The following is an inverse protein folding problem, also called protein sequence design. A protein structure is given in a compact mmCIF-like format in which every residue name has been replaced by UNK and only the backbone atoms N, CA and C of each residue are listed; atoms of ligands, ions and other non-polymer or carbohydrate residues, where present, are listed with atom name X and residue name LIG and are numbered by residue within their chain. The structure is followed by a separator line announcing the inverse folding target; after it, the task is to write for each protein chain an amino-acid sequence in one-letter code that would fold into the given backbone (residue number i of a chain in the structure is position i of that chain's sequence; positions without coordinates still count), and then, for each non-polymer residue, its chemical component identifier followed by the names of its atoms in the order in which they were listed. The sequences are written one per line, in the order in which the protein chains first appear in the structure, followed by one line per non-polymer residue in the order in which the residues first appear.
data_IF_765927531047
#
_entry.id   IF_765927531047
#
_cell.length_a   1.000
_cell.length_b   1.000
_cell.length_c   1.000
_cell.angle_alpha   90.00
_cell.angle_beta   90.00
_cell.angle_gamma   90.00
#
_symmetry.space_group_name_H-M   'P 1'
#
loop_
_entity.id
_entity.type
_entity.pdbx_description
1 polymer ?
#
# COMPACT_ATOMS: atom_id res chain seq x y z
N UNK A 1 22.03 10.14 -15.02
CA UNK A 1 21.51 9.03 -15.20
C UNK A 1 20.36 8.52 -13.88
N UNK A 2 19.56 7.70 -14.25
CA UNK A 2 18.19 7.65 -14.08
C UNK A 2 18.62 7.35 -12.25
N UNK A 3 18.18 8.28 -11.02
CA UNK A 3 18.12 7.53 -9.51
C UNK A 3 17.25 7.02 -9.41
N UNK A 4 16.89 6.28 -9.96
CA UNK A 4 15.73 4.98 -9.94
C UNK A 4 16.56 4.20 -9.17
N UNK A 5 15.36 3.88 -7.64
CA UNK A 5 15.63 2.96 -7.14
C UNK A 5 14.71 2.42 -6.39
N UNK A 6 14.11 1.00 -6.07
CA UNK A 6 13.50 0.18 -4.79
C UNK A 6 13.63 -0.43 -3.75
N UNK A 7 12.85 -0.67 -2.77
CA UNK A 7 13.56 -1.08 -1.80
C UNK A 7 12.34 -2.14 -1.51
N UNK A 8 12.23 -2.97 -1.84
CA UNK A 8 11.56 -4.82 -1.35
C UNK A 8 11.83 -5.71 0.11
N UNK A 9 11.11 -5.66 0.25
CA UNK A 9 11.02 -6.71 1.72
C UNK A 9 10.58 -8.49 1.32
N UNK A 10 11.72 -8.90 1.34
CA UNK A 10 11.48 -10.30 1.29
C UNK A 10 11.80 -11.33 2.83
N UNK A 11 11.46 -12.39 2.38
CA UNK A 11 11.52 -13.27 3.72
C UNK A 11 12.65 -13.30 4.57
N UNK A 12 13.69 -12.74 3.81
CA UNK A 12 15.54 -13.14 3.86
C UNK A 12 15.82 -11.29 4.75
N UNK A 13 14.78 -10.37 4.59
CA UNK A 13 15.24 -8.78 4.68
C UNK A 13 15.10 -8.55 3.70
N UNK A 14 15.67 -6.94 3.34
CA UNK A 14 15.37 -5.93 2.63
C UNK A 14 16.27 -6.22 1.63
N UNK A 15 15.63 -5.88 0.28
CA UNK A 15 16.64 -6.11 -1.28
C UNK A 15 16.83 -4.00 -1.89
N UNK A 16 17.52 -3.96 -2.24
CA UNK A 16 17.92 -2.57 -3.20
C UNK A 16 17.86 -3.01 -4.05
N UNK A 17 17.41 -2.46 -5.16
CA UNK A 17 17.14 -2.66 -6.72
C UNK A 17 17.40 -1.44 -7.14
N UNK A 18 18.41 -1.03 -8.14
CA UNK A 18 18.58 0.05 -8.64
C UNK A 18 19.02 -0.04 -10.19
N UNK A 19 19.17 -1.35 -10.70
CA UNK A 19 19.66 -1.05 -11.90
C UNK A 19 17.78 -0.75 -12.84
N UNK A 20 17.97 0.20 -13.51
CA UNK A 20 17.13 0.41 -14.67
C UNK A 20 16.06 -0.32 -15.25
N UNK A 21 16.81 -1.30 -15.79
CA UNK A 21 16.00 -2.59 -16.56
C UNK A 21 16.10 -3.68 -15.43
N UNK A 22 15.70 -3.70 -14.42
CA UNK A 22 15.62 -4.44 -13.15
C UNK A 22 14.09 -3.62 -12.50
N UNK A 23 14.28 -2.31 -12.52
CA UNK A 23 13.19 -1.86 -12.35
C UNK A 23 12.04 -1.66 -13.03
N UNK A 24 12.42 -1.67 -14.54
CA UNK A 24 11.64 -2.07 -15.86
C UNK A 24 10.64 -3.28 -16.25
N UNK A 25 11.69 -4.04 -15.36
CA UNK A 25 11.20 -5.66 -15.31
C UNK A 25 9.88 -5.76 -14.31
N UNK A 26 10.49 -5.30 -12.98
CA UNK A 26 9.52 -5.03 -11.82
C UNK A 26 8.07 -4.33 -11.72
N UNK A 27 8.06 -3.09 -12.23
CA UNK A 27 7.37 -2.14 -12.92
C UNK A 27 6.16 -3.11 -13.41
N UNK A 28 6.86 -3.62 -14.89
CA UNK A 28 5.83 -4.80 -15.86
C UNK A 28 5.42 -5.79 -14.61
N UNK A 29 6.00 -6.58 -13.94
CA UNK A 29 5.31 -7.58 -12.97
C UNK A 29 4.87 -7.28 -12.12
N UNK A 30 5.01 -5.94 -11.37
CA UNK A 30 3.56 -5.42 -10.84
C UNK A 30 2.23 -5.53 -11.70
N UNK A 31 2.06 -5.49 -12.57
CA UNK A 31 0.56 -5.23 -13.55
C UNK A 31 0.19 -6.80 -13.45
N UNK A 32 0.87 -7.69 -13.66
CA UNK A 32 0.76 -9.44 -13.55
C UNK A 32 1.67 -10.17 -13.91
N UNK A 33 1.52 -11.38 -13.88
CA UNK A 33 2.43 -12.65 -14.30
C UNK A 33 2.94 -12.51 -16.20
N UNK A 34 3.82 -12.75 -15.92
CA UNK A 34 4.24 -12.73 -17.37
C UNK A 34 5.62 -13.57 -18.11
N UNK A 35 5.82 -13.82 -19.23
CA UNK A 35 6.63 -14.70 -19.86
C UNK A 35 7.69 -13.90 -19.99
N UNK A 36 9.14 -14.83 -19.95
CA UNK A 36 9.96 -14.34 -20.63
C UNK A 36 10.34 -13.15 -22.00
N UNK A 37 9.02 -13.88 -22.66
CA UNK A 37 9.08 -13.15 -24.04
C UNK A 37 8.30 -12.40 -24.04
N UNK A 38 7.06 -11.64 -22.97
CA UNK A 38 6.30 -10.68 -22.83
C UNK A 38 7.28 -9.87 -22.48
N UNK A 39 8.35 -9.95 -21.73
CA UNK A 39 8.83 -9.12 -20.58
C UNK A 39 9.72 -8.16 -22.03
N UNK A 40 10.51 -8.89 -22.70
CA UNK A 40 11.89 -9.24 -23.62
C UNK A 40 11.31 -7.84 -24.52
N UNK A 41 9.91 -8.21 -25.55
CA UNK A 41 9.03 -7.58 -26.09
C UNK A 41 8.54 -6.37 -25.62
N UNK A 42 8.02 -5.99 -24.50
CA UNK A 42 8.25 -5.21 -24.22
C UNK A 42 8.72 -4.13 -23.28
N UNK A 43 9.92 -4.26 -23.03
CA UNK A 43 10.78 -3.29 -22.87
C UNK A 43 12.29 -3.45 -23.96
N UNK A 44 11.88 -3.82 -24.50
CA UNK A 44 12.66 -3.70 -26.31
C UNK A 44 14.06 -4.31 -25.78
N UNK A 45 14.26 -5.35 -25.03
CA UNK A 45 15.67 -5.98 -24.97
C UNK A 45 15.78 -7.76 -25.31
N UNK A 46 16.31 -8.49 -25.66
CA UNK A 46 16.69 -9.38 -25.99
C UNK A 46 16.16 -10.33 -24.85
N UNK A 47 15.69 -11.77 -24.93
CA UNK A 47 15.54 -12.33 -23.81
C UNK A 47 16.34 -13.19 -23.27
N UNK A 48 17.74 -13.44 -23.46
CA UNK A 48 18.98 -13.72 -23.17
C UNK A 48 19.37 -12.61 -21.54
N UNK A 49 19.23 -11.34 -22.06
CA UNK A 49 19.29 -9.96 -21.16
C UNK A 49 18.39 -10.13 -19.78
N UNK A 50 17.29 -10.17 -20.49
CA UNK A 50 15.67 -10.46 -19.56
C UNK A 50 15.96 -11.57 -18.71
N UNK A 51 16.54 -12.96 -19.23
CA UNK A 51 16.00 -14.38 -18.71
C UNK A 51 17.49 -13.95 -17.05
N UNK A 52 18.69 -13.45 -17.57
CA UNK A 52 20.06 -12.98 -16.64
C UNK A 52 19.37 -12.36 -15.41
N UNK A 53 18.68 -11.40 -15.84
CA UNK A 53 18.09 -10.65 -14.93
C UNK A 53 17.11 -11.08 -13.98
N UNK A 54 16.31 -11.96 -14.30
CA UNK A 54 15.31 -12.42 -13.89
C UNK A 54 15.65 -14.15 -13.10
N UNK A 55 16.95 -14.78 -13.31
CA UNK A 55 17.92 -15.30 -12.71
C UNK A 55 18.38 -14.50 -11.58
N UNK A 56 18.42 -13.40 -11.50
CA UNK A 56 19.09 -12.32 -10.50
C UNK A 56 17.89 -12.00 -9.17
N UNK A 57 16.86 -11.95 -10.33
CA UNK A 57 15.61 -11.10 -8.91
C UNK A 57 15.20 -12.22 -7.73
N UNK A 58 14.91 -13.54 -9.11
CA UNK A 58 14.58 -14.43 -8.64
C UNK A 58 15.41 -15.10 -7.42
N UNK A 59 16.94 -14.97 -7.76
CA UNK A 59 17.78 -15.39 -6.56
C UNK A 59 17.64 -14.41 -5.44
N UNK A 60 17.24 -13.15 -5.31
CA UNK A 60 17.22 -12.00 -4.42
C UNK A 60 16.00 -12.17 -3.53
N UNK A 61 14.85 -13.48 -4.29
CA UNK A 61 13.79 -13.59 -3.61
C UNK A 61 12.63 -12.44 -4.24
N UNK A 62 13.09 -11.64 -5.05
CA UNK A 62 11.61 -10.76 -5.55
C UNK A 62 10.83 -11.37 -6.02
N UNK A 63 11.43 -12.16 -6.70
CA UNK A 63 10.31 -12.72 -7.86
C UNK A 63 10.52 -14.44 -7.47
N UNK A 64 8.94 -14.92 -7.91
CA UNK A 64 8.45 -16.31 -8.47
C UNK A 64 8.31 -16.32 -9.57
N UNK A 65 8.72 -18.09 -10.04
CA UNK A 65 7.93 -18.65 -11.27
C UNK A 65 6.60 -19.26 -10.89
N UNK A 66 5.69 -19.25 -11.08
CA UNK A 66 4.20 -20.20 -11.07
C UNK A 66 3.84 -20.80 -12.26
N UNK A 67 3.45 -21.46 -12.30
CA UNK A 67 3.01 -22.42 -13.79
C UNK A 67 1.63 -21.13 -14.31
N UNK A 68 1.93 -21.33 -15.59
CA UNK A 68 0.60 -20.80 -16.22
C UNK A 68 -0.29 -21.79 -16.73
N UNK A 69 -1.61 -21.20 -17.16
CA UNK A 69 -2.49 -22.60 -17.75
C UNK A 69 -2.32 -22.79 -18.78
N UNK A 70 -1.42 -22.13 -19.61
CA UNK A 70 -0.54 -23.22 -20.76
C UNK A 70 0.29 -23.63 -19.93
N UNK A 71 0.34 -25.35 -20.22
CA UNK A 71 1.65 -25.52 -19.07
C UNK A 71 2.58 -25.84 -19.69
N UNK A 72 2.73 -24.97 -21.05
CA UNK A 72 4.60 -25.03 -21.44
C UNK A 72 5.39 -23.94 -21.05
N UNK A 73 4.62 -22.91 -20.81
CA UNK A 73 4.70 -21.67 -20.24
C UNK A 73 4.94 -21.29 -18.93
N UNK A 74 6.09 -20.61 -18.38
CA UNK A 74 6.43 -20.31 -17.07
C UNK A 74 6.09 -18.28 -16.81
N UNK A 75 5.19 -18.64 -15.70
CA UNK A 75 4.82 -17.10 -15.70
C UNK A 75 6.17 -16.45 -14.27
N UNK A 76 6.30 -15.11 -14.52
CA UNK A 76 7.13 -14.59 -13.69
C UNK A 76 6.35 -14.05 -13.09
N UNK A 77 6.13 -13.69 -11.36
CA UNK A 77 5.91 -12.59 -10.76
C UNK A 77 6.37 -12.08 -9.74
N UNK A 78 6.21 -10.87 -9.22
CA UNK A 78 6.20 -10.29 -7.99
C UNK A 78 5.91 -10.76 -6.64
N UNK A 79 6.82 -11.35 -6.11
CA UNK A 79 6.49 -12.10 -4.49
C UNK A 79 6.82 -11.13 -3.24
N UNK A 80 8.09 -10.51 -3.57
CA UNK A 80 7.89 -9.61 -2.45
C UNK A 80 7.55 -8.44 -1.73
N UNK A 81 7.63 -7.81 -1.15
CA UNK A 81 6.47 -6.51 -0.95
C UNK A 81 7.38 -5.52 -1.31
N UNK A 82 7.11 -4.40 -2.16
CA UNK A 82 7.92 -3.27 -2.33
C UNK A 82 7.83 -2.02 -1.14
N UNK A 83 8.64 -1.78 -0.55
CA UNK A 83 8.41 -0.89 1.01
C UNK A 83 8.48 0.51 0.73
N UNK A 84 9.21 0.78 -0.83
CA UNK A 84 9.52 1.79 -0.88
C UNK A 84 10.04 2.77 -2.42
N UNK A 85 10.26 3.57 -3.13
CA UNK A 85 10.67 3.38 -4.45
C UNK A 85 10.79 4.78 -4.25
N UNK A 86 12.38 6.05 -5.59
CA UNK A 86 12.46 6.90 -6.00
C UNK A 86 11.13 7.18 -6.71
N UNK A 87 10.68 8.79 -6.54
CA UNK A 87 9.71 9.42 -6.99
C UNK A 87 10.12 10.82 -7.10
N UNK A 88 9.96 11.63 -8.44
CA UNK A 88 9.79 12.97 -8.76
C UNK A 88 9.14 13.71 -7.37
N UNK A 89 9.32 14.36 -6.56
CA UNK A 89 8.26 15.18 -5.61
C UNK A 89 7.55 16.06 -6.16
N UNK A 90 6.31 16.13 -6.16
CA UNK A 90 5.45 17.21 -6.43
C UNK A 90 5.64 18.80 -6.18
N UNK A 91 5.31 19.52 -6.47
CA UNK A 91 6.14 20.63 -7.25
C UNK A 91 5.95 21.85 -5.39
N UNK A 92 4.83 20.91 -4.78
CA UNK A 92 4.14 21.70 -3.24
C UNK A 92 4.60 21.05 -2.45
N UNK A 93 4.94 20.29 -2.64
CA UNK A 93 5.47 18.96 -1.60
C UNK A 93 6.49 19.88 -0.48
N UNK A 94 8.06 20.88 -0.62
CA UNK A 94 8.01 21.36 0.22
C UNK A 94 7.41 22.62 1.04
N UNK A 95 6.62 22.80 0.56
CA UNK A 95 5.62 23.72 1.41
C UNK A 95 4.61 22.85 2.31
N UNK A 96 3.95 21.79 1.73
CA UNK A 96 3.50 21.18 2.55
C UNK A 96 4.34 20.05 3.47
N UNK A 97 5.43 20.18 3.54
CA UNK A 97 6.53 19.90 4.04
C UNK A 97 6.79 20.54 5.34
N UNK A 98 6.68 21.83 5.05
CA UNK A 98 7.56 23.63 5.93
C UNK A 98 6.09 23.47 6.68
N UNK A 99 4.67 22.83 6.45
CA UNK A 99 3.42 23.24 6.84
C UNK A 99 3.21 22.20 7.59
N UNK A 100 3.84 21.35 7.60
CA UNK A 100 3.18 20.30 8.98
C UNK A 100 4.01 20.48 9.76
N UNK A 101 5.50 21.06 9.79
CA UNK A 101 6.44 21.38 11.09
C UNK A 101 5.89 22.15 11.46
N UNK A 102 5.31 23.80 10.61
CA UNK A 102 4.55 25.19 11.53
C UNK A 102 3.65 24.33 12.41
N UNK A 103 2.59 23.55 11.74
CA UNK A 103 1.78 23.02 12.62
C UNK A 103 2.05 22.69 14.31
N UNK A 104 3.28 21.40 14.64
CA UNK A 104 3.52 21.37 15.96
C UNK A 104 3.92 22.77 16.49
N UNK A 105 4.65 23.56 15.75
CA UNK A 105 5.14 25.10 16.82
C UNK A 105 3.82 25.59 17.11
N UNK A 106 2.69 25.44 16.28
CA UNK A 106 1.15 26.21 16.20
C UNK A 106 0.27 25.59 17.68
N UNK A 107 0.97 24.45 17.78
CA UNK A 107 0.56 23.49 18.88
C UNK A 107 -1.09 22.86 18.47
N UNK A 108 -1.30 23.38 16.75
CA UNK A 108 -2.42 22.69 16.09
C UNK A 108 -1.90 21.02 16.40
N UNK A 109 -1.29 20.50 16.03
CA UNK A 109 -1.19 19.22 16.19
C UNK A 109 -0.30 18.86 17.03
N UNK A 110 -0.57 17.38 17.89
CA UNK A 110 0.57 16.91 18.86
C UNK A 110 1.77 16.67 18.40
N UNK A 111 2.63 16.80 19.07
CA UNK A 111 4.20 16.85 18.35
C UNK A 111 4.96 14.95 17.94
N UNK A 112 4.12 14.29 18.67
CA UNK A 112 4.60 12.99 17.66
C UNK A 112 3.92 12.57 16.61
N UNK A 113 2.17 12.74 16.42
CA UNK A 113 1.66 12.66 15.38
C UNK A 113 2.16 13.91 14.32
N UNK A 114 2.76 15.00 14.53
CA UNK A 114 3.04 16.11 13.90
C UNK A 114 4.77 15.60 13.59
N UNK A 115 5.57 15.12 14.17
CA UNK A 115 6.87 14.57 13.98
C UNK A 115 6.91 13.26 13.02
N UNK A 116 5.78 12.44 12.94
CA UNK A 116 5.22 11.16 12.20
C UNK A 116 4.50 12.09 10.43
N UNK A 117 4.18 12.62 10.70
CA UNK A 117 3.71 13.43 9.36
C UNK A 117 4.89 14.15 8.58
N UNK A 118 5.61 14.90 9.30
CA UNK A 118 6.80 15.88 8.74
C UNK A 118 8.08 14.81 8.64
N UNK A 119 7.80 13.63 8.67
CA UNK A 119 9.32 12.09 8.49
C UNK A 119 8.37 12.15 7.50
N UNK A 120 7.23 11.62 7.31
CA UNK A 120 6.34 11.13 5.81
C UNK A 120 6.79 12.38 4.69
N UNK A 121 6.10 13.43 4.95
CA UNK A 121 6.50 14.99 3.96
C UNK A 121 8.00 14.90 3.77
N UNK A 122 9.03 14.98 4.86
CA UNK A 122 9.85 15.11 4.55
C UNK A 122 11.15 13.76 3.46
N UNK A 123 10.18 12.75 3.63
CA UNK A 123 11.00 11.50 2.14
C UNK A 123 10.40 12.06 1.12
N UNK A 124 8.94 12.29 1.21
CA UNK A 124 8.36 12.64 -0.33
C UNK A 124 9.21 14.21 -0.67
N UNK A 125 9.61 14.69 -0.06
CA UNK A 125 10.33 15.79 -0.14
C UNK A 125 11.76 15.92 -0.95
N UNK A 126 12.29 14.44 -0.37
CA UNK A 126 13.58 13.60 -0.66
C UNK A 126 13.11 12.89 -1.76
N UNK A 127 11.92 13.16 -2.69
CA UNK A 127 12.15 12.00 -3.63
C UNK A 127 11.52 9.99 -3.28
N UNK A 128 11.30 10.22 -2.35
CA UNK A 128 10.59 8.69 -1.83
C UNK A 128 9.38 8.64 -1.55
N UNK A 129 8.70 7.52 -2.38
CA UNK A 129 7.31 6.88 -2.16
C UNK A 129 7.55 5.91 -1.18
N UNK A 130 6.99 5.94 0.13
CA UNK A 130 6.83 5.27 1.20
C UNK A 130 5.05 4.43 1.56
N UNK A 131 4.39 4.94 0.96
CA UNK A 131 3.19 5.00 1.00
C UNK A 131 3.03 3.03 0.59
N UNK A 132 3.41 2.37 -0.02
CA UNK A 132 3.74 0.99 -0.18
C UNK A 132 3.99 0.69 1.32
N UNK A 133 4.78 1.08 2.27
CA UNK A 133 5.59 0.80 3.41
C UNK A 133 4.23 0.97 4.18
N UNK A 134 3.42 1.60 4.45
CA UNK A 134 2.21 2.36 4.87
C UNK A 134 0.87 1.17 4.68
N UNK A 135 1.10 0.81 3.65
CA UNK A 135 0.12 -0.09 3.27
C UNK A 135 0.73 -1.34 3.83
N UNK A 136 1.58 -2.41 3.46
CA UNK A 136 2.33 -3.79 4.07
C UNK A 136 1.51 -3.47 5.96
N UNK A 137 2.33 -2.18 6.38
CA UNK A 137 2.08 -1.97 7.68
C UNK A 137 0.56 -2.47 8.07
N UNK A 138 -0.67 -1.99 7.32
CA UNK A 138 -1.54 -2.03 7.52
C UNK A 138 -2.42 -2.81 7.09
N UNK A 139 -1.76 -3.95 6.46
CA UNK A 139 -2.55 -5.02 6.06
C UNK A 139 -2.15 -6.24 6.89
N UNK A 140 -1.07 -5.65 7.54
CA UNK A 140 -0.43 -6.80 8.53
C UNK A 140 -1.73 -6.88 9.75
N UNK A 141 -1.83 -5.33 9.95
CA UNK A 141 -2.80 -4.89 11.52
C UNK A 141 -3.72 -5.31 11.11
N UNK A 142 -4.48 -5.01 10.24
CA UNK A 142 -5.71 -5.95 9.33
C UNK A 142 -5.66 -7.25 9.99
N UNK A 143 -5.10 -7.80 9.11
CA UNK A 143 -4.94 -9.46 9.57
C UNK A 143 -5.00 -10.04 10.64
N UNK A 144 -4.03 -8.90 11.30
CA UNK A 144 -3.85 -9.68 12.92
C UNK A 144 -4.97 -9.26 13.51
N UNK A 145 -6.05 -8.05 13.88
CA UNK A 145 -7.16 -8.19 14.06
C UNK A 145 -7.89 -8.88 13.70
N UNK A 146 -8.38 -9.51 12.25
CA UNK A 146 -9.21 -10.54 12.49
C UNK A 146 -8.85 -11.93 12.48
N UNK A 147 -7.20 -12.03 13.19
CA UNK A 147 -6.83 -13.47 13.49
C UNK A 147 -7.63 -13.72 14.87
N UNK A 148 -7.25 -12.35 15.62
CA UNK A 148 -7.22 -12.78 17.04
C UNK A 148 -8.95 -12.44 17.29
N UNK A 149 -9.62 -12.52 16.17
CA UNK A 149 -11.48 -12.51 16.42
C UNK A 149 -11.73 -13.36 15.52
N UNK A 150 -11.16 -14.77 15.34
CA UNK A 150 -11.71 -16.09 14.54
C UNK A 150 -12.68 -16.09 14.81
N UNK A 151 -13.91 -16.01 14.49
CA UNK A 151 -15.30 -16.64 14.55
C UNK A 151 -16.09 -15.60 14.75
N UNK A 152 -15.50 -14.55 15.08
CA UNK A 152 -16.92 -13.40 14.52
C UNK A 152 -17.38 -13.42 13.56
N UNK A 153 -18.62 -13.01 13.28
CA UNK A 153 -19.41 -12.88 11.74
C UNK A 153 -18.61 -11.65 11.53
N UNK A 154 -19.02 -11.14 10.17
CA UNK A 154 -18.27 -9.68 9.24
C UNK A 154 -18.68 -8.09 10.34
N UNK A 155 -19.95 -8.36 11.16
CA UNK A 155 -20.55 -7.18 12.00
C UNK A 155 -19.90 -6.86 12.79
N UNK A 156 -19.15 -8.29 13.80
CA UNK A 156 -18.62 -8.39 15.04
C UNK A 156 -17.25 -7.43 14.82
N UNK A 157 -16.22 -8.21 13.32
CA UNK A 157 -15.16 -7.54 13.23
C UNK A 157 -15.12 -6.24 12.68
N UNK A 158 -16.29 -5.57 12.29
CA UNK A 158 -16.39 -4.38 12.19
C UNK A 158 -16.98 -3.52 13.43
N UNK A 159 -17.07 -3.92 14.57
CA UNK A 159 -17.66 -3.49 16.26
C UNK A 159 -15.79 -3.52 16.51
N UNK A 160 -15.18 -4.65 16.23
CA UNK A 160 -13.69 -4.17 17.25
C UNK A 160 -12.95 -3.72 15.96
N UNK A 161 -13.27 -3.37 14.84
CA UNK A 161 -12.41 -2.51 14.22
C UNK A 161 -12.68 -1.22 14.46
N UNK A 162 -13.97 -0.60 14.58
CA UNK A 162 -14.05 0.31 15.08
C UNK A 162 -13.80 0.80 16.55
N UNK A 163 -13.81 -0.33 17.75
CA UNK A 163 -13.35 0.08 19.07
C UNK A 163 -11.98 0.29 18.93
N UNK A 164 -11.00 -0.39 17.90
CA UNK A 164 -9.83 -0.11 18.01
C UNK A 164 -9.73 1.33 17.57
N UNK A 165 -10.68 1.99 16.40
CA UNK A 165 -9.88 3.25 16.14
C UNK A 165 -10.46 3.95 17.16
N UNK A 166 -11.68 4.35 17.53
CA UNK A 166 -12.21 4.74 18.46
C UNK A 166 -11.42 4.83 19.80
N UNK A 167 -11.00 3.84 19.86
CA UNK A 167 -9.87 3.54 21.31
C UNK A 167 -8.57 4.34 21.19
N UNK A 168 -7.62 4.86 20.36
CA UNK A 168 -7.34 5.60 19.47
C UNK A 168 -7.51 6.99 19.08
N UNK A 169 -8.29 7.68 18.97
CA UNK A 169 -8.60 8.83 18.96
C UNK A 169 -8.82 8.53 17.10
N UNK A 170 -8.99 7.67 16.22
CA UNK A 170 -8.56 8.11 14.83
C UNK A 170 -9.64 8.44 14.21
N UNK A 171 -11.32 7.73 14.64
CA UNK A 171 -12.55 8.15 13.91
C UNK A 171 -13.03 6.79 14.05
N UNK A 172 -14.38 6.58 13.64
CA UNK A 172 -15.28 6.00 13.46
C UNK A 172 -15.83 5.38 11.72
N UNK A 173 -15.71 4.59 11.56
CA UNK A 173 -17.00 4.24 10.35
C UNK A 173 -18.15 3.37 9.99
N UNK A 174 -19.11 3.32 9.42
CA UNK A 174 -20.41 2.62 9.50
C UNK A 174 -20.17 1.84 7.90
N UNK A 175 -21.10 0.54 7.69
CA UNK A 175 -20.71 0.07 6.50
C UNK A 175 -22.37 -0.58 6.34
N UNK A 176 -22.45 -0.41 4.87
CA UNK A 176 -23.79 -0.89 4.13
C UNK A 176 -22.94 -1.69 3.26
N UNK A 177 -23.88 -2.91 3.18
CA UNK A 177 -23.71 -4.10 2.66
C UNK A 177 -24.64 -4.40 1.87
N UNK A 178 -24.27 -4.06 0.66
CA UNK A 178 -25.29 -5.07 -1.08
C UNK A 178 -24.04 -5.68 -1.64
N UNK A 179 -24.52 -5.36 -3.13
CA UNK A 179 -23.60 -6.20 -3.97
C UNK A 179 -22.07 -5.89 -3.98
N UNK A 180 -21.62 -4.79 -2.84
CA UNK A 180 -20.12 -4.63 -2.62
C UNK A 180 -20.19 -3.82 -1.30
N UNK A 181 -19.31 -3.74 -0.20
CA UNK A 181 -19.19 -3.00 0.86
C UNK A 181 -19.10 -1.74 0.55
N UNK A 182 -19.88 -0.73 1.05
CA UNK A 182 -19.91 0.47 1.16
C UNK A 182 -19.13 0.88 2.47
N UNK A 183 -18.29 1.54 2.69
CA UNK A 183 -17.32 2.17 4.22
C UNK A 183 -17.42 3.51 4.01
N UNK A 184 -18.22 4.19 5.11
CA UNK A 184 -18.25 5.78 5.30
C UNK A 184 -17.60 5.81 6.55
N UNK A 185 -16.12 6.10 6.77
CA UNK A 185 -14.98 6.37 7.68
C UNK A 185 -15.51 8.24 7.75
N UNK A 186 -15.50 8.26 9.19
CA UNK A 186 -15.53 9.62 9.81
C UNK A 186 -14.31 10.13 11.21
N UNK A 187 -14.21 10.89 10.17
CA UNK A 187 -11.99 10.78 10.85
C UNK A 187 -12.43 11.48 12.51
N UNK A 188 -11.58 11.00 13.53
CA UNK A 188 -11.77 11.74 15.06
C UNK A 188 -11.27 12.87 14.63
N UNK A 189 -11.40 14.27 15.73
CA UNK A 189 -11.21 15.42 16.15
C UNK A 189 -9.90 15.44 15.64
N UNK A 190 -8.54 14.37 16.62
CA UNK A 190 -7.33 14.63 17.06
C UNK A 190 -6.86 14.50 15.19
N UNK A 191 -7.75 14.12 14.15
CA UNK A 191 -6.78 14.08 12.60
C UNK A 191 -7.61 15.03 11.75
N UNK A 192 -8.61 15.87 12.16
CA UNK A 192 -9.37 16.69 11.51
C UNK A 192 -9.12 17.53 10.87
N UNK A 193 -7.82 18.12 11.08
CA UNK A 193 -6.76 19.20 10.51
C UNK A 193 -5.59 18.70 9.86
N UNK A 194 -5.14 17.50 10.00
CA UNK A 194 -4.31 16.91 9.21
C UNK A 194 -4.45 16.48 7.60
N UNK A 195 -3.61 17.13 6.82
CA UNK A 195 -3.17 16.70 5.65
C UNK A 195 -2.56 15.51 5.08
N UNK A 196 -2.35 14.75 6.46
CA UNK A 196 -1.69 13.28 6.28
C UNK A 196 -2.89 12.06 5.32
N UNK A 197 -2.63 12.48 4.04
CA UNK A 197 -3.81 11.24 3.30
C UNK A 197 -3.25 10.22 3.43
N UNK A 198 -1.79 9.97 3.73
CA UNK A 198 -0.91 8.50 4.35
C UNK A 198 -2.30 7.74 5.37
N UNK A 199 -2.25 8.42 6.61
CA UNK A 199 -3.73 8.20 7.45
C UNK A 199 -4.35 7.43 7.00
N UNK A 200 -5.69 7.49 5.92
CA UNK A 200 -6.59 7.46 4.70
C UNK A 200 -5.99 6.44 4.14
N UNK A 201 -5.31 6.03 3.51
CA UNK A 201 -4.51 4.84 2.19
C UNK A 201 -4.81 3.80 4.00
N UNK A 202 -3.80 4.24 5.24
CA UNK A 202 -3.93 2.69 6.57
C UNK A 202 -4.67 2.38 6.75
N UNK A 203 -5.85 3.23 7.14
CA UNK A 203 -7.60 2.87 7.62
C UNK A 203 -8.28 1.89 6.55
N UNK A 204 -7.88 2.78 5.30
CA UNK A 204 -8.84 1.73 4.27
C UNK A 204 -8.31 0.60 4.32
N UNK A 205 -6.70 0.47 4.19
CA UNK A 205 -6.09 -1.16 4.10
C UNK A 205 -6.35 -1.73 5.38
N UNK A 206 -6.19 -1.29 6.44
CA UNK A 206 -6.83 -2.03 7.66
C UNK A 206 -7.99 -2.67 7.54
N UNK A 207 -9.05 -2.03 6.70
CA UNK A 207 -10.14 -2.63 6.92
C UNK A 207 -10.17 -3.23 6.30
N UNK A 208 -9.47 -3.12 5.13
CA UNK A 208 -9.95 -4.14 3.79
C UNK A 208 -9.29 -5.57 3.82
N UNK A 209 -7.85 -5.33 4.72
CA UNK A 209 -7.34 -6.60 4.90
C UNK A 209 -7.72 -7.35 5.98
N UNK A 210 -8.29 -7.07 7.18
CA UNK A 210 -9.18 -7.83 7.94
C UNK A 210 -10.75 -8.05 7.54
N UNK A 211 -11.29 -7.63 6.52
CA UNK A 211 -12.40 -7.73 5.60
C UNK A 211 -12.23 -9.25 4.88
N UNK A 212 -11.17 -8.83 4.09
CA UNK A 212 -10.58 -9.79 3.27
C UNK A 212 -9.96 -11.60 4.06
N UNK A 213 -9.21 -11.31 5.05
CA UNK A 213 -9.04 -11.84 5.97
C UNK A 213 -10.70 -13.31 6.38
N UNK A 214 -11.64 -11.93 6.90
CA UNK A 214 -12.60 -12.90 7.69
C UNK A 214 -13.04 -13.64 6.33
N UNK A 215 -13.43 -12.97 4.90
CA UNK A 215 -14.27 -13.66 4.17
C UNK A 215 -13.91 -14.78 3.18
N UNK A 216 -12.72 -14.92 3.72
CA UNK A 216 -11.25 -15.52 3.02
C UNK A 216 -11.48 -14.79 1.07
N UNK A 217 -11.76 -14.27 0.61
CA UNK A 217 -12.27 -13.56 -0.98
C UNK A 217 -11.39 -12.14 -1.02
N UNK A 218 -11.20 -12.26 -1.82
CA UNK A 218 -9.98 -10.81 -2.28
C UNK A 218 -11.16 -9.79 -2.71
N UNK A 219 -10.60 -8.63 -2.51
CA UNK A 219 -11.36 -7.66 -2.60
C UNK A 219 -10.61 -6.06 -3.12
N UNK A 220 -11.32 -5.63 -4.00
CA UNK A 220 -10.88 -4.90 -4.93
C UNK A 220 -11.58 -3.34 -4.28
N UNK A 221 -10.38 -2.41 -3.86
CA UNK A 221 -10.90 -1.17 -3.57
C UNK A 221 -11.33 -0.30 -4.30
N UNK A 222 -12.31 0.69 -4.37
CA UNK A 222 -12.81 1.61 -5.23
C UNK A 222 -12.88 2.93 -4.01
N UNK A 223 -12.24 3.75 -4.06
CA UNK A 223 -12.25 4.76 -3.79
C UNK A 223 -13.55 6.09 -4.08
N UNK A 224 -14.48 6.88 -3.39
CA UNK A 224 -15.30 7.51 -4.07
C UNK A 224 -15.13 9.32 -3.47
N UNK A 225 -14.32 10.14 -3.57
CA UNK A 225 -13.59 11.47 -2.90
C UNK A 225 -15.42 12.19 -2.40
N UNK A 226 -15.42 12.31 -1.16
CA UNK A 226 -16.15 13.02 -0.56
C UNK A 226 -16.44 14.82 -0.78
N UNK A 227 -17.42 15.57 -0.46
CA UNK A 227 -17.01 16.81 -0.33
C UNK A 227 -16.74 17.48 1.39
N UNK A 228 -16.80 16.31 2.03
CA UNK A 228 -16.87 16.65 3.38
C UNK A 228 -15.66 16.59 3.88
N UNK A 229 -14.89 17.26 4.44
CA UNK A 229 -13.24 16.94 4.85
C UNK A 229 -13.02 16.16 5.39
N UNK A 230 -14.13 16.03 7.07
CA UNK A 230 -14.45 15.01 7.92
C UNK A 230 -14.63 13.51 7.33
N UNK A 231 -15.14 13.10 5.79
CA UNK A 231 -15.31 12.24 6.08
C UNK A 231 -14.33 11.51 4.61
N UNK A 232 -14.24 10.18 4.25
CA UNK A 232 -14.05 9.79 3.05
C UNK A 232 -14.22 8.19 2.95
N UNK A 233 -14.99 7.96 1.67
CA UNK A 233 -16.36 7.05 1.62
C UNK A 233 -14.87 5.92 0.31
N UNK A 234 -15.09 4.82 0.49
CA UNK A 234 -14.50 3.70 -0.34
C UNK A 234 -15.53 2.30 -0.45
N UNK A 235 -15.71 1.65 -1.75
CA UNK A 235 -16.33 0.40 -1.96
C UNK A 235 -14.99 -0.73 -1.61
N UNK A 236 -16.03 -2.23 -1.09
CA UNK A 236 -15.09 -2.96 -1.57
C UNK A 236 -15.69 -3.84 -2.00
N UNK A 237 -15.30 -4.55 -3.35
CA UNK A 237 -16.08 -5.02 -4.19
C UNK A 237 -15.38 -6.80 -3.85
N UNK A 238 -16.23 -7.68 -4.19
CA UNK A 238 -15.79 -9.45 -4.36
C UNK A 238 -15.36 -9.41 -5.57
N UNK A 239 -13.92 -9.96 -5.51
CA UNK A 239 -13.65 -10.75 -6.93
C UNK A 239 -14.17 -11.76 -6.80
N UNK A 240 -14.96 -12.22 -7.78
CA UNK A 240 -15.02 -13.61 -8.54
C UNK A 240 -14.68 -14.50 -8.82
#
# INVERSE_FOLDING_TARGET
MSDRFAIYMTDDGTRLVSAEIDMDILDLLAQGGMTIGDIADRIGRSRSTVSARLVRLRKAKIIAIVPSSDSRERLYVVTANRLMHSEAPPSDSKEVFLSSVDKILDGKVGLYDGLVESVFYGAVVGGLNTEPMFITIAEHIGRKVAEDHKGDDFFGLCERLNDLFRSNGIGTFTMTVTYFVKIVFTVGERYRDSEFKVMETIYRNIIRSAMEYNSGKWMIMRYEPTADVDKFEFELHFVK
#
